data_IF_950286733138
#
_entry.id   IF_950286733138
#
_cell.length_a   1.000
_cell.length_b   1.000
_cell.length_c   1.000
_cell.angle_alpha   90.00
_cell.angle_beta   90.00
_cell.angle_gamma   90.00
#
_symmetry.space_group_name_H-M   'P 1'
#
loop_
_entity.id
_entity.type
_entity.pdbx_description
1 polymer ?
#
# COMPACT_ATOMS: atom_id res chain seq x y z
N UNK A 1 10.82 10.35 3.26
CA UNK A 1 9.27 10.66 3.02
C UNK A 1 8.49 10.72 3.88
N UNK A 2 7.80 11.70 4.61
CA UNK A 2 7.40 11.83 5.51
C UNK A 2 5.79 11.56 5.10
N UNK A 3 4.55 10.69 5.37
CA UNK A 3 3.33 10.62 5.05
C UNK A 3 2.89 10.32 6.26
N UNK A 4 1.86 11.06 6.06
CA UNK A 4 0.50 11.81 7.13
C UNK A 4 -0.33 10.65 6.96
N UNK A 5 -0.38 9.94 7.67
CA UNK A 5 -1.86 9.40 7.55
C UNK A 5 -2.81 9.61 8.91
N UNK A 6 -4.28 10.14 8.58
CA UNK A 6 -5.73 10.38 9.55
C UNK A 6 -6.35 8.82 9.28
N UNK A 7 -6.43 8.60 10.96
CA UNK A 7 -7.36 7.19 10.93
C UNK A 7 -8.11 8.02 12.34
N UNK A 8 -9.37 7.88 11.69
CA UNK A 8 -10.42 8.71 12.42
C UNK A 8 -10.14 10.59 12.84
N UNK A 9 -10.15 10.74 14.06
CA UNK A 9 -9.73 11.68 14.65
C UNK A 9 -8.66 12.31 15.28
N UNK A 10 -7.27 10.83 14.75
CA UNK A 10 -5.89 11.06 15.07
C UNK A 10 -5.20 11.55 13.92
N UNK A 11 -4.47 12.27 13.77
CA UNK A 11 -3.33 12.21 12.68
C UNK A 11 -1.89 11.94 13.01
N UNK A 12 -1.18 10.75 12.80
CA UNK A 12 0.13 10.07 12.79
C UNK A 12 0.58 10.26 11.62
N UNK A 13 2.23 11.22 11.61
CA UNK A 13 3.07 11.33 11.50
C UNK A 13 4.09 9.99 11.13
N UNK A 14 4.28 9.72 9.89
CA UNK A 14 5.03 8.03 9.80
C UNK A 14 6.34 9.01 8.92
N UNK A 15 7.25 9.30 9.62
CA UNK A 15 8.75 9.73 9.20
C UNK A 15 9.24 8.46 8.44
N UNK A 16 9.51 8.25 7.41
CA UNK A 16 10.08 7.38 6.77
C UNK A 16 11.48 7.54 6.50
N UNK A 17 12.12 7.26 7.22
CA UNK A 17 13.79 7.40 6.94
C UNK A 17 14.27 6.10 6.14
N UNK A 18 14.78 6.14 5.20
CA UNK A 18 15.59 5.30 4.67
C UNK A 18 14.84 3.95 4.59
N UNK A 19 13.97 4.01 3.70
CA UNK A 19 12.72 2.73 3.21
C UNK A 19 13.86 2.26 2.48
N UNK A 20 14.10 1.55 2.02
CA UNK A 20 14.61 0.72 0.97
C UNK A 20 13.47 0.21 0.14
N UNK A 21 13.75 -0.16 -1.27
CA UNK A 21 12.86 -0.82 -2.18
C UNK A 21 12.13 -2.10 -1.38
N UNK A 22 13.04 -2.79 -0.89
CA UNK A 22 12.86 -3.97 -0.78
C UNK A 22 11.55 -3.78 0.77
N UNK A 23 12.23 -2.61 1.71
CA UNK A 23 10.82 -2.47 2.58
C UNK A 23 9.74 -2.21 2.39
N UNK A 24 9.73 -0.83 1.45
CA UNK A 24 8.87 -0.56 0.74
C UNK A 24 7.10 -1.64 -0.21
N UNK A 25 8.65 -2.55 -0.91
CA UNK A 25 7.34 -3.24 -1.43
C UNK A 25 7.06 -4.78 -0.30
N UNK A 26 7.89 -4.12 0.49
CA UNK A 26 7.07 -5.59 1.56
C UNK A 26 6.35 -5.11 2.43
N UNK A 27 6.13 -3.53 2.67
CA UNK A 27 4.77 -3.14 3.31
C UNK A 27 3.59 -3.23 2.32
N UNK A 28 3.92 -2.36 1.36
CA UNK A 28 3.09 -2.70 0.16
C UNK A 28 2.19 -4.12 -0.19
N UNK A 29 2.97 -5.34 0.00
CA UNK A 29 2.46 -6.69 0.14
C UNK A 29 1.86 -7.14 1.18
N UNK A 30 2.06 -6.33 2.60
CA UNK A 30 1.21 -7.14 3.82
C UNK A 30 -0.29 -6.11 3.72
N UNK A 31 -0.05 -4.82 3.14
CA UNK A 31 -1.20 -3.75 3.02
C UNK A 31 -2.34 -4.43 1.87
N UNK A 32 -1.40 -5.10 0.94
CA UNK A 32 -2.43 -6.36 0.03
C UNK A 32 -3.00 -7.08 0.45
N UNK A 33 -2.57 -7.85 1.44
CA UNK A 33 -2.54 -9.12 1.74
C UNK A 33 -3.88 -9.39 3.11
N UNK A 34 -3.58 -7.87 3.63
CA UNK A 34 -4.79 -7.47 4.67
C UNK A 34 -5.72 -6.93 4.02
N UNK A 35 -5.72 -6.46 3.18
CA UNK A 35 -7.51 -6.05 2.08
C UNK A 35 -7.84 -7.06 1.74
N UNK A 36 -6.89 -8.47 0.36
CA UNK A 36 -7.73 -9.42 0.46
C UNK A 36 -8.06 -10.24 1.50
N UNK A 37 -7.61 -10.37 2.22
CA UNK A 37 -8.16 -11.28 3.78
C UNK A 37 -9.15 -10.80 3.87
N UNK A 38 -9.59 -9.27 4.41
CA UNK A 38 -10.99 -8.75 4.82
C UNK A 38 -12.05 -8.74 3.63
N UNK A 39 -11.60 -8.53 2.28
CA UNK A 39 -12.47 -8.58 1.06
C UNK A 39 -13.13 -9.83 0.57
N UNK A 40 -12.21 -10.89 1.27
CA UNK A 40 -12.60 -12.59 1.21
C UNK A 40 -13.34 -12.78 2.41
N UNK A 41 -13.12 -12.25 3.54
CA UNK A 41 -13.86 -12.68 4.84
C UNK A 41 -15.44 -12.19 4.97
N UNK A 42 -15.45 -11.14 4.15
CA UNK A 42 -16.50 -10.29 3.90
C UNK A 42 -17.09 -10.44 2.57
N UNK A 43 -16.76 -11.31 1.92
CA UNK A 43 -17.70 -13.03 0.72
C UNK A 43 -17.29 -12.24 -0.29
N UNK A 44 -16.71 -11.52 -0.50
CA UNK A 44 -16.35 -10.81 -1.73
C UNK A 44 -15.31 -11.95 -2.71
N UNK A 45 -15.61 -12.14 -4.18
CA UNK A 45 -15.01 -13.42 -4.65
C UNK A 45 -13.25 -12.64 -5.34
N UNK A 46 -12.21 -13.52 -5.53
CA UNK A 46 -10.89 -13.61 -5.41
C UNK A 46 -11.33 -12.64 -7.32
N UNK A 47 -11.96 -13.59 -7.81
CA UNK A 47 -12.03 -12.81 -9.39
C UNK A 47 -12.35 -11.33 -9.30
N UNK A 48 -13.17 -10.68 -8.33
CA UNK A 48 -13.30 -9.62 -7.98
C UNK A 48 -12.35 -8.45 -7.64
N UNK A 49 -11.33 -9.10 -6.53
CA UNK A 49 -10.37 -8.26 -5.53
C UNK A 49 -8.84 -8.37 -6.46
N UNK A 50 -8.51 -9.28 -7.17
CA UNK A 50 -7.14 -9.39 -7.95
C UNK A 50 -7.13 -8.24 -9.02
N UNK A 51 -7.63 -7.84 -9.85
CA UNK A 51 -7.66 -6.33 -10.54
C UNK A 51 -7.65 -5.23 -9.56
N UNK A 52 -8.41 -5.23 -8.65
CA UNK A 52 -8.41 -4.14 -7.81
C UNK A 52 -6.54 -3.78 -7.38
N UNK A 53 -6.61 -5.27 -6.45
CA UNK A 53 -4.85 -5.09 -6.07
C UNK A 53 -3.77 -4.91 -6.89
N UNK A 54 -3.56 -5.31 -7.99
CA UNK A 54 -3.19 -5.34 -8.78
C UNK A 54 -2.69 -3.95 -9.49
N UNK A 55 -3.65 -3.02 -9.49
CA UNK A 55 -3.99 -1.75 -9.85
C UNK A 55 -3.26 -1.33 -9.20
N UNK A 56 -3.66 -0.92 -7.81
CA UNK A 56 -2.94 0.12 -6.74
C UNK A 56 -1.28 -0.80 -6.20
N UNK A 57 -0.74 -1.76 -6.66
CA UNK A 57 0.21 -2.33 -6.48
C UNK A 57 1.18 -1.17 -8.01
N UNK A 58 0.72 -1.86 -8.80
CA UNK A 58 1.43 -0.81 -10.44
C UNK A 58 1.46 0.95 -9.96
N UNK A 59 0.44 1.31 -9.78
CA UNK A 59 0.43 3.16 -8.95
C UNK A 59 1.48 3.12 -8.13
N UNK A 60 1.72 2.69 -7.58
CA UNK A 60 2.67 2.62 -6.00
C UNK A 60 4.22 2.10 -6.62
N UNK A 61 4.04 1.68 -7.20
CA UNK A 61 5.24 1.34 -8.11
C UNK A 61 5.69 2.41 -9.11
N UNK A 62 4.98 3.08 -9.67
CA UNK A 62 5.35 4.19 -10.60
C UNK A 62 5.70 4.99 -9.86
N UNK A 63 4.89 4.98 -8.46
CA UNK A 63 5.06 6.95 -7.78
C UNK A 63 6.57 6.27 -7.28
N UNK A 64 6.86 5.18 -7.07
CA UNK A 64 8.08 5.12 -6.35
C UNK A 64 9.34 4.73 -6.91
N UNK A 65 9.12 4.91 -8.47
CA UNK A 65 9.86 5.16 -9.81
C UNK A 65 9.78 6.88 -9.95
N UNK A 66 8.92 7.36 -10.11
CA UNK A 66 8.82 8.71 -10.05
C UNK A 66 10.13 9.49 -8.78
N UNK A 67 9.26 9.17 -7.58
CA UNK A 67 10.69 10.03 -6.61
C UNK A 67 11.83 9.58 -6.47
N UNK A 68 12.15 8.96 -7.16
CA UNK A 68 13.87 8.34 -7.52
C UNK A 68 14.42 8.82 -8.78
N UNK A 69 12.76 9.93 -9.41
CA UNK A 69 13.63 10.95 -10.53
C UNK A 69 14.07 12.23 -9.97
N UNK A 70 13.92 12.62 -8.97
CA UNK A 70 14.08 13.49 -8.11
C UNK A 70 14.94 13.82 -6.87
#
# INVERSE_FOLDING_TARGET
>A
MKVTMNIGKNTADVDIQDMNEKEFLRLVFCAVRVVAITCLEAGAEMEDIEPVIMAEVEAALEDAQRARRF
#
